data_IF_264090978183
#
_entry.id   IF_264090978183
#
_cell.length_a   1.000
_cell.length_b   1.000
_cell.length_c   1.000
_cell.angle_alpha   90.00
_cell.angle_beta   90.00
_cell.angle_gamma   90.00
#
_symmetry.space_group_name_H-M   'P 1'
#
loop_
_entity.id
_entity.type
_entity.pdbx_description
1 polymer ?
#
# COMPACT_ATOMS: atom_id res chain seq x y z
N UNK A 1 5.88 7.18 7.72
CA UNK A 1 4.49 7.22 8.35
C UNK A 1 4.68 6.88 9.64
N UNK A 2 3.99 7.07 10.31
CA UNK A 2 4.53 6.85 11.89
C UNK A 2 3.17 6.08 12.76
N UNK A 3 3.56 4.85 13.54
CA UNK A 3 2.31 4.42 14.22
C UNK A 3 2.60 4.38 15.57
N UNK A 4 1.90 4.64 16.40
CA UNK A 4 2.06 4.84 17.88
C UNK A 4 3.91 5.27 17.76
N UNK A 5 4.99 4.92 18.21
CA UNK A 5 6.38 4.81 18.85
C UNK A 5 6.90 4.53 17.70
N UNK A 6 6.53 3.78 16.47
CA UNK A 6 7.39 3.23 15.38
C UNK A 6 7.33 4.70 14.53
N UNK A 7 8.41 4.93 13.79
CA UNK A 7 8.34 5.41 12.06
C UNK A 7 9.18 4.75 11.13
N UNK A 8 8.17 4.59 10.13
CA UNK A 8 8.98 4.30 8.83
C UNK A 8 8.95 5.14 7.87
N UNK A 9 10.25 4.96 7.09
CA UNK A 9 10.45 6.02 5.69
C UNK A 9 9.86 5.75 4.73
N UNK A 10 9.74 6.13 3.75
CA UNK A 10 9.38 6.01 2.45
C UNK A 10 8.45 4.82 2.28
N UNK A 11 7.25 4.55 3.00
CA UNK A 11 6.18 3.52 3.62
C UNK A 11 5.54 3.39 2.32
N UNK A 12 4.93 4.02 1.50
CA UNK A 12 3.43 4.52 0.66
C UNK A 12 4.47 4.78 -0.56
N UNK A 13 3.69 4.78 -1.97
CA UNK A 13 4.09 5.59 -2.73
C UNK A 13 2.67 6.24 -3.69
N UNK A 14 2.59 6.90 -4.91
CA UNK A 14 1.12 7.56 -4.92
C UNK A 14 1.62 8.28 -6.63
N UNK A 15 0.41 8.21 -7.40
CA UNK A 15 0.54 8.71 -8.80
C UNK A 15 -0.14 10.33 -8.06
N UNK A 16 0.95 11.52 -7.89
CA UNK A 16 0.73 12.81 -7.53
C UNK A 16 -0.68 12.98 -8.43
N UNK A 17 0.52 12.94 -9.99
CA UNK A 17 -0.61 13.37 -11.18
C UNK A 17 -0.52 12.15 -11.85
N UNK A 18 -1.54 11.40 -11.85
CA UNK A 18 -1.60 9.95 -12.71
C UNK A 18 -1.64 10.39 -14.30
N UNK A 19 -1.24 9.71 -14.92
CA UNK A 19 -2.04 10.05 -16.48
C UNK A 19 -3.39 9.40 -16.80
N UNK A 20 -3.99 10.00 -18.26
CA UNK A 20 -5.12 10.19 -18.49
C UNK A 20 -5.94 8.12 -18.28
N UNK A 21 -4.74 7.57 -18.38
CA UNK A 21 -5.54 5.88 -18.27
C UNK A 21 -5.34 5.12 -16.56
N UNK A 22 -4.96 6.49 -16.05
CA UNK A 22 -5.17 5.80 -14.24
C UNK A 22 -5.36 7.05 -14.15
N UNK A 23 -6.17 8.24 -14.05
CA UNK A 23 -7.36 9.48 -13.43
C UNK A 23 -7.91 8.29 -12.24
N UNK A 24 -8.57 7.09 -11.70
CA UNK A 24 -9.08 6.38 -11.18
C UNK A 24 -7.90 6.55 -9.75
N UNK A 25 -6.58 6.39 -10.42
CA UNK A 25 -5.81 6.32 -9.24
C UNK A 25 -5.75 7.58 -8.60
N UNK A 26 -6.09 8.80 -8.81
CA UNK A 26 -6.02 10.00 -8.48
C UNK A 26 -5.93 10.32 -6.59
N UNK A 27 -4.68 10.92 -5.87
CA UNK A 27 -5.22 10.90 -4.59
C UNK A 27 -4.87 9.19 -3.69
N UNK A 28 -4.82 8.18 -4.43
CA UNK A 28 -4.64 6.93 -3.83
C UNK A 28 -3.11 6.79 -3.49
N UNK A 29 -2.92 6.17 -2.10
CA UNK A 29 -1.95 5.69 -1.73
C UNK A 29 -1.50 4.49 -1.70
N UNK A 30 -0.21 3.50 -2.12
CA UNK A 30 0.16 2.23 -2.18
C UNK A 30 0.97 1.59 -0.82
N UNK A 31 0.81 1.00 -0.95
CA UNK A 31 2.16 0.30 0.61
C UNK A 31 2.60 -0.25 -0.25
N UNK A 32 4.22 -0.74 0.50
CA UNK A 32 5.29 -1.70 -0.51
C UNK A 32 4.68 -2.85 0.44
N UNK A 33 4.57 -4.17 0.17
CA UNK A 33 4.20 -5.41 0.46
C UNK A 33 4.57 -5.96 1.59
N UNK A 34 6.19 -6.03 1.45
CA UNK A 34 7.03 -6.24 2.81
C UNK A 34 7.04 -5.22 3.71
N UNK A 35 6.91 -4.04 3.94
CA UNK A 35 7.05 -2.76 4.30
C UNK A 35 5.80 -2.73 5.74
N UNK A 36 4.91 -3.52 5.18
CA UNK A 36 3.52 -3.60 6.77
C UNK A 36 3.95 -4.75 7.31
N UNK A 37 3.56 -5.03 8.67
CA UNK A 37 3.09 -6.20 9.22
C UNK A 37 2.22 -6.85 8.60
N UNK A 38 1.21 -6.71 8.68
CA UNK A 38 0.29 -7.64 7.85
C UNK A 38 -0.94 -7.20 6.78
N UNK A 39 -1.00 -8.13 6.18
CA UNK A 39 -2.21 -7.89 5.08
C UNK A 39 -3.53 -8.61 5.42
N UNK A 40 -4.91 -8.20 5.50
CA UNK A 40 -5.80 -8.50 6.01
C UNK A 40 -6.71 -8.29 4.81
N UNK A 41 -7.30 -9.63 4.34
CA UNK A 41 -8.47 -10.01 3.92
C UNK A 41 -9.94 -10.83 4.60
N UNK A 42 -10.82 -9.89 5.17
CA UNK A 42 -12.05 -10.58 5.47
C UNK A 42 -11.65 -11.20 6.85
N UNK A 43 -10.61 -10.56 7.82
CA UNK A 43 -10.43 -10.99 9.05
C UNK A 43 -8.87 -12.08 9.29
N UNK A 44 -8.82 -12.29 7.63
CA UNK A 44 -7.61 -13.41 7.52
C UNK A 44 -6.43 -12.78 7.17
N UNK A 45 -5.23 -13.31 7.50
CA UNK A 45 -3.73 -12.76 7.25
C UNK A 45 -3.79 -13.39 5.97
N UNK A 46 -3.14 -12.59 5.02
CA UNK A 46 -2.57 -12.99 3.60
C UNK A 46 -1.50 -12.88 3.34
N UNK A 47 -0.38 -13.47 2.95
CA UNK A 47 0.73 -13.81 3.19
C UNK A 47 1.65 -13.91 1.87
N UNK A 48 0.68 -13.99 0.48
CA UNK A 48 1.19 -13.69 -0.31
C UNK A 48 0.40 -12.51 -1.22
N UNK A 49 1.48 -11.97 -2.03
CA UNK A 49 0.74 -10.96 -2.82
C UNK A 49 -0.54 -11.45 -3.92
N UNK A 50 -1.89 -10.74 -4.16
CA UNK A 50 -2.82 -11.24 -4.85
C UNK A 50 -2.33 -11.42 -6.39
N UNK A 51 -1.21 -10.46 -6.75
CA UNK A 51 -0.68 -10.63 -8.23
C UNK A 51 0.10 -11.63 -8.21
N UNK A 52 0.43 -12.24 -7.52
CA UNK A 52 1.80 -13.23 -8.12
C UNK A 52 1.02 -14.69 -7.25
N UNK A 53 0.66 -15.59 -8.20
CA UNK A 53 0.17 -17.15 -8.11
C UNK A 53 0.95 -17.83 -7.89
#
# INVERSE_FOLDING_TARGET
MRVADRFEENLVWSYETPFDEGEEYAGYLAFYWGRVDQWLVDDAEVTEHPQNP
#
